data_IF_092563241276
#
_entry.id   IF_092563241276
#
_cell.length_a   1.000
_cell.length_b   1.000
_cell.length_c   1.000
_cell.angle_alpha   90.00
_cell.angle_beta   90.00
_cell.angle_gamma   90.00
#
_symmetry.space_group_name_H-M   'P 1'
#
loop_
_entity.id
_entity.type
_entity.pdbx_description
1 polymer ?
#
# COMPACT_ATOMS: atom_id res chain seq x y z
N UNK A 1 -2.63 -15.00 -10.48
CA UNK A 1 -3.88 -15.65 -10.10
C UNK A 1 -4.82 -14.30 -10.41
N UNK A 2 -6.23 -15.02 -11.37
CA UNK A 2 -7.03 -14.34 -10.94
C UNK A 2 -8.39 -14.07 -10.29
N UNK A 3 -9.05 -13.24 -9.89
CA UNK A 3 -10.07 -13.14 -9.17
C UNK A 3 -10.81 -14.68 -9.07
N UNK A 4 -11.44 -15.29 -10.32
CA UNK A 4 -12.01 -16.75 -10.76
C UNK A 4 -11.26 -17.51 -10.38
N UNK A 5 -9.65 -17.54 -10.39
CA UNK A 5 -8.46 -18.48 -9.63
C UNK A 5 -9.17 -18.79 -7.75
N UNK A 6 -9.00 -17.80 -7.67
CA UNK A 6 -8.95 -17.18 -6.29
C UNK A 6 -10.37 -17.79 -5.37
N UNK A 7 -11.32 -17.20 -6.10
CA UNK A 7 -12.96 -18.03 -5.88
C UNK A 7 -12.65 -19.26 -5.98
N UNK A 8 -12.41 -20.24 -6.81
CA UNK A 8 -12.60 -21.51 -7.21
C UNK A 8 -11.52 -22.11 -6.14
N UNK A 9 -10.20 -21.87 -5.43
CA UNK A 9 -9.17 -22.48 -4.66
C UNK A 9 -9.87 -21.63 -3.70
N UNK A 10 -10.42 -20.92 -3.21
CA UNK A 10 -11.15 -20.70 -1.77
C UNK A 10 -11.79 -21.52 -1.43
N UNK A 11 -12.86 -22.29 -2.39
CA UNK A 11 -14.13 -22.81 -2.40
C UNK A 11 -13.95 -24.25 -2.25
N UNK A 12 -12.35 -24.68 -2.84
CA UNK A 12 -11.66 -25.99 -2.57
C UNK A 12 -11.09 -26.04 -0.77
N UNK A 13 -10.82 -25.12 -0.65
CA UNK A 13 -9.57 -25.15 0.81
C UNK A 13 -11.33 -24.97 1.91
N UNK A 14 -12.66 -24.43 1.81
CA UNK A 14 -13.62 -24.12 2.18
C UNK A 14 -14.61 -25.88 2.41
N UNK A 15 -14.02 -26.82 1.59
CA UNK A 15 -14.74 -28.19 1.01
C UNK A 15 -16.09 -27.95 0.37
N UNK A 16 -16.23 -26.63 0.38
CA UNK A 16 -17.67 -25.98 -0.21
C UNK A 16 -17.36 -25.54 -2.26
N UNK A 17 -16.97 -26.39 -3.16
CA UNK A 17 -16.97 -26.37 -4.43
C UNK A 17 -17.68 -25.93 -5.29
N UNK A 18 -19.04 -26.46 -4.50
CA UNK A 18 -20.61 -26.11 -5.20
C UNK A 18 -20.93 -24.95 -4.91
N UNK A 19 -20.14 -23.98 -3.88
CA UNK A 19 -20.95 -22.90 -3.62
C UNK A 19 -22.17 -23.03 -2.97
N UNK A 20 -22.52 -23.95 -1.95
CA UNK A 20 -24.13 -24.72 -0.93
C UNK A 20 -23.44 -23.91 0.23
N UNK A 21 -22.49 -23.23 0.80
CA UNK A 21 -22.59 -22.55 1.99
C UNK A 21 -21.81 -21.04 1.63
N UNK A 22 -20.95 -21.16 1.07
CA UNK A 22 -20.21 -19.80 0.58
C UNK A 22 -21.11 -19.31 -0.81
N UNK A 23 -21.88 -18.70 -0.93
CA UNK A 23 -21.88 -17.87 -2.17
C UNK A 23 -20.53 -17.00 -2.65
N UNK A 24 -20.52 -16.91 -4.40
CA UNK A 24 -19.73 -16.30 -4.80
C UNK A 24 -19.96 -15.01 -4.42
N UNK A 25 -20.72 -14.26 -4.29
CA UNK A 25 -20.64 -12.64 -3.15
C UNK A 25 -19.87 -12.63 -1.50
N UNK A 26 -20.12 -13.95 -1.14
CA UNK A 26 -19.25 -13.43 0.35
C UNK A 26 -18.00 -14.55 -0.04
N UNK A 27 -17.33 -14.93 -0.73
CA UNK A 27 -15.63 -15.17 -0.88
C UNK A 27 -15.31 -14.22 -1.69
N UNK A 28 -16.09 -13.61 -2.72
CA UNK A 28 -15.30 -12.48 -3.23
C UNK A 28 -15.28 -11.25 -2.65
N UNK A 29 -16.22 -10.45 -1.54
CA UNK A 29 -16.05 -10.04 -0.35
C UNK A 29 -14.73 -10.53 0.20
N UNK A 30 -15.16 -11.72 0.80
CA UNK A 30 -13.94 -11.93 1.89
C UNK A 30 -12.59 -11.73 1.04
N UNK A 31 -12.35 -11.91 0.05
CA UNK A 31 -10.98 -11.85 -0.95
C UNK A 31 -10.66 -10.30 -1.00
N UNK A 32 -11.45 -9.59 -1.12
CA UNK A 32 -11.73 -8.20 -1.40
C UNK A 32 -11.17 -7.45 -0.04
N UNK A 33 -12.20 -7.67 1.30
CA UNK A 33 -11.14 -7.53 2.74
C UNK A 33 -9.94 -8.26 2.69
N UNK A 34 -9.53 -9.11 2.54
CA UNK A 34 -8.80 -9.68 2.71
C UNK A 34 -7.31 -8.70 2.34
N UNK A 35 -7.62 -9.02 0.87
CA UNK A 35 -6.35 -7.96 0.03
C UNK A 35 -6.32 -6.59 1.11
N UNK A 36 -7.33 -6.04 1.46
CA UNK A 36 -6.49 -4.61 1.79
C UNK A 36 -6.19 -5.03 3.23
N UNK A 37 -6.38 -6.35 4.10
CA UNK A 37 -5.72 -6.93 5.39
C UNK A 37 -4.43 -6.50 4.61
N UNK A 38 -4.04 -7.73 4.10
CA UNK A 38 -2.53 -8.01 3.89
C UNK A 38 -1.60 -6.52 3.11
N UNK A 39 -2.21 -5.80 2.65
CA UNK A 39 -1.73 -4.47 1.98
C UNK A 39 -1.42 -3.90 4.13
N UNK A 40 -2.15 -3.98 4.13
CA UNK A 40 -1.96 -2.79 5.52
C UNK A 40 -1.29 -3.56 6.44
N UNK A 41 -0.99 -4.74 6.37
CA UNK A 41 0.09 -5.79 7.47
C UNK A 41 1.76 -5.55 7.11
N UNK A 42 2.09 -5.52 5.69
CA UNK A 42 2.82 -5.55 4.85
C UNK A 42 4.07 -4.26 5.29
N UNK A 43 4.94 -4.51 4.80
CA UNK A 43 5.89 -3.70 4.64
C UNK A 43 6.03 -3.36 3.14
N UNK A 44 6.21 -1.46 2.95
CA UNK A 44 5.80 -1.34 1.87
C UNK A 44 6.98 -1.36 0.71
N UNK A 45 7.72 -2.11 0.78
CA UNK A 45 8.84 -2.35 -0.01
C UNK A 45 8.02 -4.37 -0.58
N UNK A 46 7.29 -5.01 -0.25
CA UNK A 46 6.43 -5.74 -0.63
C UNK A 46 5.39 -5.26 -1.38
N UNK A 47 5.25 -3.90 -1.96
CA UNK A 47 3.92 -3.74 -2.44
C UNK A 47 3.81 -2.36 -3.43
N UNK A 48 5.31 -2.69 -4.27
CA UNK A 48 6.09 -1.82 -5.41
C UNK A 48 5.25 -2.34 -6.61
N UNK A 49 4.12 -3.69 -6.54
CA UNK A 49 3.25 -3.03 -7.92
C UNK A 49 1.91 -2.57 -7.65
N UNK A 50 1.67 -1.84 -6.33
CA UNK A 50 0.83 -1.09 -5.87
C UNK A 50 0.80 0.29 -5.66
N UNK A 51 1.94 0.25 -6.55
CA UNK A 51 2.57 1.96 -6.91
C UNK A 51 2.13 2.54 -8.12
N UNK A 52 1.51 3.81 -7.83
CA UNK A 52 1.12 4.19 -8.35
C UNK A 52 1.65 6.29 -8.90
N UNK A 53 1.83 6.64 -10.12
CA UNK A 53 2.22 8.00 -10.28
C UNK A 53 0.93 8.97 -10.65
N UNK A 54 1.14 10.34 -10.04
CA UNK A 54 -0.04 11.37 -11.01
C UNK A 54 1.20 12.42 -11.24
N UNK A 55 1.45 12.24 -12.60
CA UNK A 55 1.94 13.47 -13.06
C UNK A 55 1.09 15.18 -13.05
N UNK A 56 2.23 15.99 -13.03
CA UNK A 56 2.28 17.49 -13.34
C UNK A 56 0.92 17.97 -12.12
N UNK A 57 1.30 17.55 -11.24
CA UNK A 57 0.17 18.14 -9.92
C UNK A 57 1.12 19.33 -9.18
N UNK A 58 -0.70 20.96 -9.80
CA UNK A 58 0.21 21.73 -9.45
C UNK A 58 -0.14 22.08 -7.79
N UNK A 59 1.03 22.78 -6.87
CA UNK A 59 1.24 23.13 -5.99
C UNK A 59 0.86 24.56 -5.90
N UNK A 60 0.07 24.98 -4.90
CA UNK A 60 0.27 26.70 -4.28
C UNK A 60 0.80 26.87 -3.09
N UNK A 61 1.60 27.58 -3.48
CA UNK A 61 2.78 28.36 -2.60
C UNK A 61 3.39 26.75 -1.89
N UNK A 62 3.50 25.73 -2.73
CA UNK A 62 4.37 24.77 -2.45
C UNK A 62 3.36 23.36 -1.54
N UNK A 63 2.02 23.51 -1.60
CA UNK A 63 1.09 22.79 -0.60
C UNK A 63 -0.27 22.18 -2.14
N UNK A 64 -0.33 21.13 -1.53
CA UNK A 64 -1.35 20.53 -2.45
C UNK A 64 -2.41 19.40 -1.41
N UNK A 65 -3.53 19.25 -1.65
CA UNK A 65 -3.89 18.21 -0.65
C UNK A 65 -3.65 17.03 -1.84
N UNK A 66 -4.58 16.21 -0.47
CA UNK A 66 -4.46 14.34 -1.47
C UNK A 66 -5.36 14.32 -2.30
N UNK A 67 -6.75 15.06 -1.83
CA UNK A 67 -7.95 14.90 -3.08
C UNK A 67 -7.81 16.23 -3.96
N UNK A 68 -7.08 17.28 -3.83
CA UNK A 68 -6.85 18.10 -4.96
C UNK A 68 -6.03 17.26 -5.97
N UNK A 69 -4.93 16.96 -5.43
CA UNK A 69 -3.51 15.95 -6.65
C UNK A 69 -5.03 14.29 -7.27
N UNK A 70 -5.52 14.38 -6.62
CA UNK A 70 -6.29 12.90 -6.82
C UNK A 70 -6.09 11.68 -6.81
N UNK A 71 -5.37 11.85 -5.63
CA UNK A 71 -4.44 10.61 -4.91
C UNK A 71 -5.57 10.06 -3.67
N UNK A 72 -5.21 8.75 -3.72
CA UNK A 72 -5.96 8.18 -2.15
C UNK A 72 -4.84 7.56 -1.35
N UNK A 73 -3.65 7.34 -0.52
CA UNK A 73 -2.68 6.54 -0.82
C UNK A 73 -3.09 5.74 0.81
N UNK A 74 -2.55 4.63 0.89
CA UNK A 74 -2.42 3.93 1.60
C UNK A 74 -1.53 4.09 3.09
N UNK A 75 -2.31 4.44 4.14
CA UNK A 75 -1.20 4.60 5.26
C UNK A 75 -0.34 6.16 5.41
N UNK A 76 -0.79 6.77 4.11
CA UNK A 76 -0.20 8.47 4.03
C UNK A 76 0.74 7.88 2.85
N UNK A 77 1.36 6.64 2.67
CA UNK A 77 2.23 5.89 1.58
C UNK A 77 2.75 6.86 0.51
N UNK A 78 3.66 7.76 0.61
CA UNK A 78 3.73 8.77 -0.79
C UNK A 78 5.15 8.00 -0.82
N UNK A 79 5.44 7.36 -1.97
CA UNK A 79 6.78 6.51 -1.62
C UNK A 79 8.02 7.69 -2.59
N UNK A 80 7.56 8.27 -3.17
CA UNK A 80 8.50 9.72 -4.19
C UNK A 80 7.69 11.08 -4.56
N UNK A 81 8.82 12.49 -4.27
CA UNK A 81 8.22 13.26 -4.96
C UNK A 81 9.24 13.96 -6.03
N UNK A 82 9.31 14.66 -7.27
CA UNK A 82 9.64 14.84 -8.00
C UNK A 82 9.74 16.07 -8.65
N UNK A 83 10.29 17.14 -8.49
CA UNK A 83 9.96 18.58 -8.67
C UNK A 83 10.49 19.10 -10.34
N UNK A 84 9.21 18.84 -11.00
CA UNK A 84 8.90 18.92 -12.46
C UNK A 84 9.69 20.45 -12.94
N UNK A 85 9.38 21.19 -11.92
CA UNK A 85 10.29 22.76 -12.47
C UNK A 85 12.02 22.58 -12.65
N UNK A 86 12.19 22.06 -11.67
CA UNK A 86 13.60 22.38 -11.28
C UNK A 86 14.11 20.67 -11.25
N UNK A 87 13.40 19.42 -12.00
CA UNK A 87 14.72 18.69 -12.80
C UNK A 87 14.97 17.81 -11.23
N UNK A 88 14.20 17.57 -10.33
CA UNK A 88 15.04 17.01 -9.14
C UNK A 88 13.97 16.16 -8.35
N UNK A 89 14.08 15.22 -7.92
CA UNK A 89 13.82 14.51 -6.36
C UNK A 89 13.79 15.42 -5.50
N UNK A 90 12.48 15.30 -4.36
CA UNK A 90 12.48 15.91 -3.23
C UNK A 90 13.13 14.98 -2.37
N UNK A 91 13.70 15.54 -1.15
CA UNK A 91 13.88 14.61 -0.40
C UNK A 91 13.36 14.82 1.23
N UNK A 92 12.47 13.61 0.85
CA UNK A 92 11.18 13.27 2.09
C UNK A 92 11.36 13.33 3.68
N UNK A 93 10.77 14.45 4.09
CA UNK A 93 11.25 14.82 5.34
C UNK A 93 10.12 13.93 6.28
N UNK A 94 10.37 12.79 7.40
CA UNK A 94 9.42 12.76 8.44
C UNK A 94 8.84 14.12 9.00
N UNK A 95 7.67 13.77 9.69
CA UNK A 95 7.12 14.82 10.37
C UNK A 95 7.81 15.43 11.81
N UNK A 96 7.98 13.77 12.21
CA UNK A 96 9.25 14.48 13.67
C UNK A 96 10.19 14.88 13.34
N UNK A 97 10.85 15.58 12.13
CA UNK A 97 12.36 16.26 11.77
C UNK A 97 11.44 17.73 11.42
N UNK A 98 10.47 18.17 11.20
CA UNK A 98 9.83 19.55 10.88
C UNK A 98 10.63 20.24 11.63
N UNK A 99 11.02 20.50 12.22
CA UNK A 99 11.67 21.69 13.37
C UNK A 99 12.96 21.80 12.47
N UNK A 100 13.59 20.80 11.86
CA UNK A 100 15.10 21.02 11.41
C UNK A 100 14.53 22.23 9.90
N UNK A 101 13.39 21.90 9.48
CA UNK A 101 13.15 22.66 8.04
C UNK A 101 13.51 23.92 8.63
N UNK A 102 12.97 24.76 9.98
CA UNK A 102 13.42 25.80 10.34
C UNK A 102 14.55 26.89 10.33
N UNK A 103 15.78 25.78 10.09
CA UNK A 103 16.93 26.23 10.00
C UNK A 103 17.28 26.65 8.67
N UNK A 104 17.74 27.52 7.77
CA UNK A 104 17.73 28.22 6.69
C UNK A 104 18.50 27.43 5.54
N UNK A 105 19.41 26.67 6.60
CA UNK A 105 20.20 25.46 5.83
C UNK A 105 19.58 23.80 5.50
N UNK A 106 18.57 23.81 5.63
CA UNK A 106 17.61 22.43 5.88
C UNK A 106 16.33 22.89 5.49
N UNK A 107 15.99 24.14 5.00
CA UNK A 107 14.79 24.51 4.37
C UNK A 107 13.89 24.08 3.06
N UNK A 108 14.86 23.26 1.87
CA UNK A 108 14.85 22.66 1.00
C UNK A 108 15.00 24.30 0.15
N UNK A 109 16.25 23.84 -1.11
CA UNK A 109 16.79 24.92 -2.43
C UNK A 109 16.15 24.62 -2.82
N UNK A 110 15.71 25.18 -4.96
CA UNK A 110 15.87 24.84 -5.84
C UNK A 110 16.89 23.66 -6.30
N UNK A 111 18.06 23.72 -5.50
CA UNK A 111 19.06 22.62 -6.03
C UNK A 111 18.72 21.39 -5.29
N UNK A 112 17.98 21.39 -4.05
CA UNK A 112 17.94 20.03 -3.11
C UNK A 112 16.35 20.66 -2.62
N UNK A 113 15.26 20.55 -3.34
CA UNK A 113 14.11 20.60 -2.46
C UNK A 113 13.83 19.35 -1.48
N UNK A 114 13.11 19.82 -0.82
CA UNK A 114 12.26 18.88 0.44
C UNK A 114 10.82 18.74 -0.05
N UNK A 115 10.39 17.77 0.71
CA UNK A 115 8.86 17.48 0.63
C UNK A 115 8.65 16.77 2.30
N UNK A 116 7.51 16.93 2.82
CA UNK A 116 6.84 16.47 3.80
C UNK A 116 5.75 16.15 3.53
N UNK A 117 4.62 15.04 4.50
CA UNK A 117 3.32 14.92 4.42
C UNK A 117 2.73 15.29 6.12
N UNK A 118 1.73 16.19 5.64
CA UNK A 118 1.00 16.70 6.86
C UNK A 118 -0.11 16.92 6.70
N UNK A 119 -1.12 16.13 7.44
CA UNK A 119 -2.47 16.47 7.51
C UNK A 119 -3.21 16.34 6.34
N UNK A 120 -2.74 14.82 5.79
CA UNK A 120 -3.24 14.39 4.10
C UNK A 120 -3.24 15.98 3.12
N UNK A 121 -2.04 16.01 3.38
CA UNK A 121 -1.69 17.29 2.30
C UNK A 121 -0.08 16.80 1.77
N UNK A 122 1.02 17.46 1.14
CA UNK A 122 1.91 17.46 0.46
C UNK A 122 2.37 19.12 0.85
N UNK A 123 3.60 19.08 1.53
CA UNK A 123 4.26 19.95 0.88
C UNK A 123 5.48 19.94 0.71
N UNK A 124 5.86 21.24 -0.04
CA UNK A 124 7.18 21.16 -0.72
C UNK A 124 7.90 22.28 -0.47
N UNK A 125 9.21 22.70 -0.17
CA UNK A 125 9.79 23.65 -0.32
C UNK A 125 11.30 23.47 -1.12
N UNK A 126 11.79 24.53 -1.37
CA UNK A 126 10.85 26.27 -1.70
C UNK A 126 9.69 26.15 -2.08
N UNK A 127 9.23 27.14 -1.36
CA UNK A 127 7.08 27.05 -2.19
C UNK A 127 7.32 27.42 -3.54
N UNK A 128 8.62 28.15 -4.38
CA UNK A 128 8.58 28.36 -5.74
C UNK A 128 8.38 27.13 -6.57
N UNK A 129 8.82 25.78 -6.03
CA UNK A 129 7.85 24.87 -6.61
C UNK A 129 6.44 24.87 -7.43
N UNK A 130 6.60 24.54 -8.54
CA UNK A 130 5.05 24.87 -9.00
C UNK A 130 4.57 23.85 -9.64
N UNK A 131 4.83 22.34 -10.38
CA UNK A 131 4.67 21.46 -10.26
C UNK A 131 5.22 19.86 -9.82
N UNK A 132 4.88 19.36 -9.77
CA UNK A 132 5.49 17.85 -8.93
C UNK A 132 4.70 16.47 -9.44
N UNK A 133 5.30 15.69 -9.68
CA UNK A 133 5.06 13.97 -9.93
C UNK A 133 4.99 13.85 -8.50
N UNK A 134 3.98 12.57 -8.01
CA UNK A 134 3.77 12.02 -6.52
C UNK A 134 3.37 10.56 -7.34
N UNK A 135 4.46 9.86 -6.16
CA UNK A 135 4.54 8.32 -6.42
C UNK A 135 4.15 7.92 -5.04
N UNK A 136 3.15 7.04 -5.06
CA UNK A 136 2.45 6.81 -3.60
C UNK A 136 1.77 5.16 -3.97
N UNK A 137 1.36 4.48 -2.90
CA UNK A 137 1.03 3.45 -2.76
C UNK A 137 -0.84 3.19 -2.44
N UNK A 138 -1.38 2.70 -3.63
CA UNK A 138 -2.81 2.50 -3.86
C UNK A 138 -3.48 1.30 -3.26
N UNK A 139 -4.30 1.29 -3.17
CA UNK A 139 -5.77 0.42 -2.50
C UNK A 139 -5.69 -0.83 -3.70
N UNK A 140 -5.52 -1.89 -3.73
CA UNK A 140 -5.94 -3.24 -4.47
C UNK A 140 -7.55 -2.20 -5.04
N UNK A 141 -7.46 -2.83 -6.19
CA UNK A 141 -8.51 -2.64 -6.91
C UNK A 141 -10.18 -3.84 -6.50
N UNK A 142 -10.95 -3.50 -5.82
CA UNK A 142 -11.81 -4.74 -5.52
C UNK A 142 -12.47 -5.58 -6.60
N UNK A 143 -12.86 -6.96 -6.52
CA UNK A 143 -13.84 -7.79 -7.35
C UNK A 143 -14.75 -7.12 -7.82
N UNK A 144 -15.35 -7.53 -8.65
CA UNK A 144 -16.92 -6.61 -8.36
C UNK A 144 -17.79 -8.99 -8.94
N UNK A 145 -18.66 -8.86 -7.80
CA UNK A 145 -19.36 -10.00 -8.23
C UNK A 145 -19.91 -10.38 -10.00
N UNK A 146 -19.56 -11.47 -10.35
CA UNK A 146 -19.76 -11.87 -11.71
C UNK A 146 -19.03 -11.12 -12.92
N UNK A 147 -17.37 -10.10 -12.06
CA UNK A 147 -17.02 -9.69 -13.26
C UNK A 147 -15.62 -10.16 -12.53
N UNK A 148 -15.14 -10.96 -12.07
CA UNK A 148 -13.51 -11.73 -11.08
C UNK A 148 -13.00 -12.16 -12.31
N UNK A 149 -12.98 -11.99 -13.31
CA UNK A 149 -11.68 -12.18 -14.50
C UNK A 149 -10.29 -11.38 -14.09
N UNK A 150 -10.33 -10.44 -13.68
CA UNK A 150 -9.18 -9.51 -13.69
C UNK A 150 -7.98 -10.42 -12.65
N UNK A 151 -6.45 -10.01 -13.11
CA UNK A 151 -5.57 -10.70 -12.48
C UNK A 151 -5.85 -9.42 -11.00
N UNK A 152 -5.38 -10.42 -9.83
CA UNK A 152 -4.98 -9.98 -8.73
C UNK A 152 -3.94 -8.79 -8.99
N UNK A 153 -3.80 -7.53 -8.49
CA UNK A 153 -2.60 -6.97 -8.34
C UNK A 153 -1.46 -6.58 -7.32
N UNK A 154 -1.42 -7.74 -6.07
CA UNK A 154 -1.00 -8.07 -5.87
C UNK A 154 0.38 -8.68 -6.52
N UNK A 155 1.84 -8.89 -5.89
CA UNK A 155 2.33 -9.87 -6.16
C UNK A 155 2.00 -11.48 -5.84
N UNK A 156 2.09 -12.16 -7.16
CA UNK A 156 1.61 -13.37 -6.94
C UNK A 156 2.11 -14.56 -5.60
N UNK A 157 3.37 -13.77 -5.21
CA UNK A 157 3.49 -14.19 -3.90
C UNK A 157 2.93 -14.31 -2.86
N UNK A 158 1.56 -13.32 -2.46
CA UNK A 158 0.97 -12.92 -2.01
C UNK A 158 -0.32 -13.42 -2.00
N UNK A 159 -0.58 -14.16 -2.59
CA UNK A 159 -1.85 -14.56 -2.68
C UNK A 159 -2.64 -15.66 -2.34
N UNK A 160 -1.74 -16.62 -1.92
CA UNK A 160 -2.03 -17.21 -0.92
C UNK A 160 -2.02 -16.96 0.42
N UNK A 161 -1.61 -16.08 1.16
CA UNK A 161 -1.19 -15.35 2.31
C UNK A 161 -3.11 -14.59 2.25
N UNK A 162 -3.68 -13.45 1.21
CA UNK A 162 -4.83 -13.18 1.00
C UNK A 162 -5.76 -14.46 1.15
N UNK A 163 -5.95 -16.07 0.47
CA UNK A 163 -6.50 -16.96 0.70
C UNK A 163 -6.97 -17.11 2.05
N UNK A 164 -5.65 -17.33 2.59
CA UNK A 164 -5.58 -17.51 4.06
C UNK A 164 -6.67 -16.49 4.59
N UNK A 165 -6.54 -15.18 4.87
CA UNK A 165 -6.89 -14.79 5.62
C UNK A 165 -8.85 -14.69 4.95
N UNK A 166 -9.05 -14.75 3.83
CA UNK A 166 -10.29 -15.02 3.54
C UNK A 166 -10.82 -16.10 3.75
N UNK A 167 -10.38 -17.14 4.08
CA UNK A 167 -10.41 -18.40 4.84
C UNK A 167 -10.50 -18.41 5.79
N UNK A 168 -10.19 -17.75 6.74
CA UNK A 168 -10.18 -17.61 8.01
C UNK A 168 -11.73 -16.81 8.02
N UNK A 169 -11.70 -15.77 7.45
CA UNK A 169 -13.00 -14.78 7.58
C UNK A 169 -14.29 -15.71 7.32
N UNK A 170 -14.58 -16.35 6.37
CA UNK A 170 -15.33 -17.55 6.12
C UNK A 170 -16.06 -18.30 7.16
N UNK A 171 -14.60 -19.21 7.84
CA UNK A 171 -14.85 -19.93 8.47
C UNK A 171 -15.58 -18.90 10.04
N UNK A 172 -15.12 -17.96 10.21
CA UNK A 172 -16.02 -16.74 11.45
C UNK A 172 -17.20 -17.27 11.04
N UNK A 173 -17.54 -16.83 9.87
CA UNK A 173 -18.65 -16.31 9.20
C UNK A 173 -20.11 -17.84 9.79
N UNK A 174 -19.00 -19.00 9.26
CA UNK A 174 -19.74 -20.66 9.54
C UNK A 174 -19.63 -20.78 10.60
N UNK A 175 -19.55 -20.11 12.01
CA UNK A 175 -19.57 -20.23 13.20
C UNK A 175 -18.88 -21.45 13.00
N UNK A 176 -17.54 -21.75 12.66
CA UNK A 176 -16.11 -22.27 13.07
C UNK A 176 -15.20 -21.56 13.45
N UNK A 177 -14.99 -21.35 14.99
CA UNK A 177 -14.19 -20.61 15.40
C UNK A 177 -12.53 -21.27 15.48
N UNK A 178 -12.53 -22.58 15.43
CA UNK A 178 -10.99 -23.36 15.47
C UNK A 178 -10.46 -23.75 14.25
N UNK A 179 -11.29 -23.75 13.29
CA UNK A 179 -10.84 -23.31 11.93
C UNK A 179 -10.28 -22.02 11.04
N UNK A 180 -11.13 -21.19 11.76
CA UNK A 180 -11.20 -19.54 11.34
C UNK A 180 -10.20 -19.47 11.96
N UNK A 181 -9.38 -19.68 13.67
CA UNK A 181 -8.30 -19.20 14.22
C UNK A 181 -6.77 -19.66 13.69
N UNK A 182 -7.17 -21.49 13.23
CA UNK A 182 -5.87 -22.39 12.67
C UNK A 182 -5.55 -21.03 11.57
N UNK A 183 -6.42 -21.18 10.13
CA UNK A 183 -6.22 -20.19 9.03
C UNK A 183 -5.87 -18.90 9.03
N UNK A 184 -6.25 -17.86 10.03
CA UNK A 184 -5.68 -16.92 10.16
C UNK A 184 -3.96 -16.59 10.98
N UNK A 185 -3.98 -17.90 11.48
CA UNK A 185 -2.12 -18.26 12.64
C UNK A 185 -1.53 -18.28 11.60
N UNK A 186 -2.06 -19.13 10.46
CA UNK A 186 -0.94 -19.12 9.23
C UNK A 186 -0.98 -18.45 8.56
N UNK A 187 -2.02 -17.26 8.10
CA UNK A 187 -1.52 -16.12 7.69
C UNK A 187 -0.69 -15.32 8.48
N UNK A 188 -0.88 -14.95 9.77
CA UNK A 188 0.16 -14.18 10.74
C UNK A 188 1.51 -14.34 10.64
N UNK A 189 1.48 -15.53 10.36
CA UNK A 189 2.89 -16.66 10.68
C UNK A 189 3.62 -15.90 8.99
N UNK A 190 2.96 -16.06 8.58
CA UNK A 190 3.47 -15.46 7.23
C UNK A 190 3.52 -14.48 6.89
N UNK A 191 2.85 -13.31 7.56
CA UNK A 191 2.98 -11.93 7.46
C UNK A 191 4.15 -11.49 8.39
N UNK A 192 4.36 -12.33 9.39
CA UNK A 192 5.45 -12.30 9.97
C UNK A 192 6.64 -12.65 9.28
N UNK A 193 6.86 -14.21 9.02
CA UNK A 193 7.76 -14.06 7.95
C UNK A 193 8.30 -13.48 6.80
N UNK A 194 7.57 -13.10 6.16
CA UNK A 194 7.51 -11.92 4.94
C UNK A 194 8.39 -10.08 5.63
N UNK A 195 7.52 -10.00 6.73
CA UNK A 195 7.65 -8.81 7.12
C UNK A 195 9.52 -8.84 7.89
N UNK A 196 9.75 -10.14 8.79
CA UNK A 196 10.84 -10.15 8.91
C UNK A 196 12.52 -10.60 8.03
N UNK A 197 11.79 -11.16 6.85
CA UNK A 197 12.93 -11.13 5.59
C UNK A 197 12.89 -9.71 5.22
N UNK A 198 12.05 -8.81 4.78
CA UNK A 198 12.19 -7.52 3.84
C UNK A 198 13.24 -6.94 5.20
N UNK A 199 13.07 -6.72 6.67
CA UNK A 199 14.20 -6.08 7.68
C UNK A 199 15.40 -6.52 7.51
N UNK A 200 15.66 -7.88 6.73
CA UNK A 200 16.92 -8.17 6.74
C UNK A 200 17.73 -7.94 5.22
N UNK A 201 16.70 -7.79 4.07
CA UNK A 201 16.80 -7.52 2.53
C UNK A 201 17.47 -6.15 2.66
N UNK A 202 16.36 -5.63 3.49
CA UNK A 202 16.77 -3.91 3.12
C UNK A 202 18.21 -3.56 2.69
N UNK A 203 18.56 -2.91 2.19
CA UNK A 203 19.70 -2.55 1.68
C UNK A 203 20.19 -1.57 2.90
N UNK A 204 20.76 -1.83 3.33
CA UNK A 204 21.18 -0.21 5.03
C UNK A 204 21.14 0.46 4.00
N UNK A 205 20.75 1.43 4.17
CA UNK A 205 20.37 2.79 3.26
C UNK A 205 21.37 3.57 3.69
N UNK A 206 22.16 4.17 2.56
CA UNK A 206 23.34 4.42 2.27
C UNK A 206 23.36 5.86 3.78
N UNK A 207 23.64 5.22 4.74
CA UNK A 207 23.84 6.12 6.06
C UNK A 207 24.55 7.45 5.62
N UNK A 208 24.05 8.73 5.53
CA UNK A 208 25.27 9.96 5.39
C UNK A 208 25.36 9.63 6.87
N UNK A 209 26.64 9.09 6.54
CA UNK A 209 27.72 9.20 7.79
C UNK A 209 28.11 10.73 7.55
N UNK A 210 27.37 11.26 7.95
CA UNK A 210 27.99 12.45 8.43
C UNK A 210 29.54 12.71 8.87
N UNK A 211 30.28 13.34 7.81
CA UNK A 211 31.66 13.84 8.44
C UNK A 211 31.21 15.43 8.81
#
# INVERSE_FOLDING_TARGET
MTGTEMNSNLGLRLEDPAQSVFTEASKVDAINISMRTVVNMLDNGYLTEMERVVDDVALTDGVESFSGAGITPIRGGITGIYDETNDKWCTMVETKDLKRLENSYLSGTTSNPVAYVFREKIHVKPTSVALVDIWYLTEPTDYVVGAISAECELNPALHELVLDFAEAQLWRMDAKPDRAQSAYNNALNLVKVLNDRYQVEKPEGIGTKGR
#
